data_IF_271049673110
#
_entry.id   IF_271049673110
#
_cell.length_a   1.000
_cell.length_b   1.000
_cell.length_c   1.000
_cell.angle_alpha   90.00
_cell.angle_beta   90.00
_cell.angle_gamma   90.00
#
_symmetry.space_group_name_H-M   'P 1'
#
loop_
_entity.id
_entity.type
_entity.pdbx_description
1 polymer ?
#
# COMPACT_ATOMS: atom_id res chain seq x y z
N UNK A 1 2.13 6.87 15.84
CA UNK A 1 2.08 7.61 14.28
C UNK A 1 1.08 6.84 13.58
N UNK A 2 0.54 7.35 12.32
CA UNK A 2 -0.46 6.42 11.69
C UNK A 2 0.08 6.90 10.14
N UNK A 3 0.05 6.78 9.35
CA UNK A 3 -0.11 6.69 7.66
C UNK A 3 -1.18 7.61 7.61
N UNK A 4 -1.17 8.66 6.94
CA UNK A 4 -2.53 9.84 6.06
C UNK A 4 -1.90 9.19 4.96
N UNK A 5 -3.26 8.90 4.12
CA UNK A 5 -3.48 9.20 2.58
C UNK A 5 -4.30 10.50 1.87
N UNK A 6 -3.62 11.45 1.18
CA UNK A 6 -4.31 11.88 0.77
C UNK A 6 -5.16 12.93 1.60
N UNK A 7 -4.07 13.17 2.82
CA UNK A 7 -4.56 13.66 4.20
C UNK A 7 -5.84 13.38 5.05
N UNK A 8 -6.40 11.30 4.96
CA UNK A 8 -7.10 10.94 5.23
C UNK A 8 -6.19 9.53 6.46
N UNK A 9 -6.43 10.41 7.60
CA UNK A 9 -5.74 9.20 8.49
C UNK A 9 -6.33 7.82 8.24
N UNK A 10 -5.20 6.48 8.48
CA UNK A 10 -5.58 5.37 7.74
C UNK A 10 -6.68 5.31 6.84
N UNK A 11 -6.80 5.95 6.05
CA UNK A 11 -7.70 5.98 5.02
C UNK A 11 -8.35 4.45 4.26
N UNK A 12 -9.47 4.00 4.07
CA UNK A 12 -9.39 2.89 3.32
C UNK A 12 -9.60 3.62 2.04
N UNK A 13 -9.13 2.35 1.03
CA UNK A 13 -8.34 2.45 0.00
C UNK A 13 -9.35 0.91 -1.26
N UNK A 14 -9.47 1.67 -1.99
CA UNK A 14 -10.36 1.35 -3.49
C UNK A 14 -9.40 0.93 -4.25
N UNK A 15 -8.33 0.21 -5.77
CA UNK A 15 -7.71 0.11 -6.18
C UNK A 15 -8.56 -1.03 -7.24
N UNK A 16 -8.01 -0.70 -8.64
CA UNK A 16 -8.53 -1.39 -9.55
C UNK A 16 -7.31 -2.81 -10.34
N UNK A 17 -7.39 -3.84 -10.71
CA UNK A 17 -7.60 -4.64 -11.18
C UNK A 17 -6.69 -3.66 -12.28
N UNK A 18 -5.47 -3.85 -13.31
CA UNK A 18 -4.75 -3.51 -13.97
C UNK A 18 -4.58 -2.16 -14.37
N UNK A 19 -5.05 -1.52 -13.28
CA UNK A 19 -4.13 0.13 -12.62
C UNK A 19 -3.07 0.00 -12.34
N UNK A 20 -2.19 1.33 -12.97
CA UNK A 20 -1.33 1.67 -11.56
C UNK A 20 -1.37 2.80 -10.69
N UNK A 21 -1.09 2.48 -9.74
CA UNK A 21 -1.16 3.89 -8.79
C UNK A 21 0.72 3.72 -8.54
N UNK A 22 0.62 4.91 -7.93
CA UNK A 22 1.81 5.78 -6.95
C UNK A 22 1.22 6.20 -5.51
N UNK A 23 2.47 5.56 -4.70
CA UNK A 23 1.96 6.32 -3.52
C UNK A 23 3.51 7.09 -3.47
N UNK A 24 3.05 8.21 -3.42
CA UNK A 24 4.49 9.14 -2.94
C UNK A 24 4.73 9.07 -1.64
N UNK A 25 6.29 8.90 -1.27
CA UNK A 25 6.48 8.92 0.05
C UNK A 25 7.51 10.02 0.61
N UNK A 26 7.74 11.20 -0.51
CA UNK A 26 8.39 12.13 -0.51
C UNK A 26 8.65 12.68 0.79
N UNK A 27 7.38 12.73 1.90
CA UNK A 27 7.19 13.55 2.81
C UNK A 27 8.23 13.01 3.92
N UNK A 28 8.95 13.96 4.60
CA UNK A 28 10.23 13.81 5.03
C UNK A 28 9.62 13.02 6.81
N UNK A 29 8.44 12.93 7.44
CA UNK A 29 7.36 11.92 8.37
C UNK A 29 7.75 10.60 8.28
N UNK A 30 7.97 10.15 6.75
CA UNK A 30 8.08 9.00 6.10
C UNK A 30 9.59 8.19 6.43
N UNK A 31 10.44 9.15 6.98
CA UNK A 31 11.74 8.61 6.76
C UNK A 31 12.15 7.24 7.22
N UNK A 32 11.26 7.46 8.77
CA UNK A 32 11.45 6.27 9.61
C UNK A 32 9.85 5.13 9.66
N UNK A 33 9.35 5.51 8.68
CA UNK A 33 7.90 4.62 8.03
C UNK A 33 7.77 4.07 7.11
N UNK A 34 8.89 3.09 6.60
CA UNK A 34 8.82 2.03 5.16
C UNK A 34 6.98 1.71 5.01
N UNK A 35 6.30 2.43 4.00
CA UNK A 35 5.19 2.02 3.52
C UNK A 35 5.03 0.39 2.63
N UNK A 36 4.26 -0.14 2.82
CA UNK A 36 4.24 -2.01 2.50
C UNK A 36 3.05 -2.13 2.05
N UNK A 37 2.89 -3.16 1.23
CA UNK A 37 1.77 -4.09 1.30
C UNK A 37 1.72 -5.68 1.56
N UNK A 38 0.81 -6.18 2.67
CA UNK A 38 0.36 -7.43 2.88
C UNK A 38 -1.33 -7.61 2.58
N UNK A 39 -1.31 -9.59 2.28
CA UNK A 39 -2.16 -10.09 2.24
C UNK A 39 -2.85 -10.24 3.83
N UNK A 40 -2.02 -10.21 4.59
CA UNK A 40 -2.32 -9.75 6.53
C UNK A 40 -2.60 -8.58 6.93
N UNK A 41 -3.73 -8.62 7.38
CA UNK A 41 -3.40 -6.87 8.48
C UNK A 41 -2.43 -6.86 9.59
N UNK A 42 -1.90 -5.44 9.06
CA UNK A 42 -0.93 -5.00 10.05
C UNK A 42 0.49 -5.90 9.21
N UNK A 43 0.43 -6.42 7.96
CA UNK A 43 1.48 -6.74 7.65
C UNK A 43 1.85 -7.91 8.67
N UNK A 44 3.74 -7.90 8.62
CA UNK A 44 4.57 -8.95 9.62
C UNK A 44 4.32 -8.88 11.11
N UNK A 45 3.87 -7.47 11.40
CA UNK A 45 3.32 -7.61 12.91
C UNK A 45 2.45 -8.25 13.11
N UNK A 46 1.17 -8.63 12.05
CA UNK A 46 0.39 -9.45 12.65
C UNK A 46 0.36 -10.75 11.54
N UNK A 47 2.04 -11.47 11.77
CA UNK A 47 2.30 -12.30 11.29
C UNK A 47 2.18 -12.84 9.88
N UNK A 48 1.86 -11.88 8.99
CA UNK A 48 1.85 -12.12 7.49
C UNK A 48 3.10 -11.76 6.62
N UNK A 49 3.46 -11.44 5.43
CA UNK A 49 4.87 -10.94 4.77
C UNK A 49 3.98 -9.59 4.00
N UNK A 50 5.64 -9.03 3.21
CA UNK A 50 5.44 -8.30 2.64
C UNK A 50 4.75 -9.18 1.15
N UNK A 51 3.36 -8.36 0.84
CA UNK A 51 3.11 -8.63 -0.83
C UNK A 51 3.88 -8.05 -1.74
N UNK A 52 4.41 -8.41 -3.32
CA UNK A 52 5.51 -7.75 -3.52
C UNK A 52 5.11 -7.25 -5.34
N UNK A 53 4.36 -8.67 -5.40
CA UNK A 53 3.42 -8.83 -7.23
C UNK A 53 3.13 -8.06 -7.48
N UNK A 54 3.58 -7.07 -8.93
CA UNK A 54 3.03 -5.56 -9.50
C UNK A 54 3.44 -4.11 -8.52
N UNK A 55 4.41 -4.69 -7.42
CA UNK A 55 5.18 -3.45 -6.66
C UNK A 55 6.45 -3.30 -6.96
N UNK A 56 6.83 -2.30 -6.80
CA UNK A 56 8.30 -1.67 -7.15
C UNK A 56 8.48 -0.55 -6.26
N UNK A 57 9.44 -0.43 -5.92
CA UNK A 57 9.72 0.46 -4.92
C UNK A 57 11.00 1.20 -5.69
N UNK A 58 11.25 2.69 -5.48
CA UNK A 58 12.33 3.43 -5.92
C UNK A 58 12.55 4.71 -5.05
N UNK A 59 14.01 5.21 -4.82
CA UNK A 59 14.24 6.50 -4.13
C UNK A 59 14.29 5.88 -2.92
N UNK A 60 14.43 7.08 -1.79
CA UNK A 60 13.99 7.12 -0.42
C UNK A 60 13.02 7.74 0.39
N UNK A 61 12.19 6.82 1.03
CA UNK A 61 11.29 7.42 1.75
C UNK A 61 11.88 8.27 2.59
N UNK A 62 10.55 9.57 3.11
CA UNK A 62 11.26 10.83 3.37
C UNK A 62 12.09 11.47 2.83
N UNK A 63 12.01 11.24 0.94
CA UNK A 63 12.94 12.21 0.09
C UNK A 63 12.24 12.17 -1.49
N UNK A 64 12.83 10.93 -1.61
CA UNK A 64 12.09 10.79 -3.05
C UNK A 64 11.77 9.15 -3.80
N UNK A 65 10.99 8.55 -2.08
CA UNK A 65 10.58 7.44 -2.28
C UNK A 65 9.09 7.36 -3.00
N UNK A 66 9.37 6.55 -3.75
CA UNK A 66 8.00 6.02 -4.48
C UNK A 66 7.44 4.46 -3.82
N UNK A 67 6.44 4.55 -4.44
CA UNK A 67 6.13 2.82 -4.10
C UNK A 67 5.03 2.89 -5.07
N UNK A 68 5.50 2.36 -6.30
CA UNK A 68 4.47 1.96 -7.89
C UNK A 68 3.75 0.52 -7.54
N UNK A 69 2.59 0.42 -7.41
CA UNK A 69 1.10 -1.12 -7.37
C UNK A 69 0.89 -0.80 -8.85
N UNK A 70 1.27 -1.57 -9.50
CA UNK A 70 0.65 -2.09 -10.75
C UNK A 70 -0.29 -3.47 -10.41
N UNK A 71 -1.55 -2.91 -10.23
CA UNK A 71 -2.23 -4.20 -9.68
C UNK A 71 -2.76 -5.45 -10.42
N UNK A 72 -1.76 -6.57 -9.90
CA UNK A 72 -2.12 -7.46 -10.89
C UNK A 72 -4.02 -8.04 -11.27
N UNK A 73 -4.25 -8.49 -12.08
CA UNK A 73 -5.48 -9.02 -12.56
C UNK A 73 -5.75 -10.18 -11.71
N UNK A 74 -5.04 -10.74 -11.00
CA UNK A 74 -5.32 -12.10 -10.20
C UNK A 74 -5.03 -11.85 -8.79
N UNK A 75 -4.44 -10.38 -8.18
CA UNK A 75 -5.02 -9.94 -7.06
C UNK A 75 -5.83 -10.14 -5.81
N UNK A 76 -5.45 -10.70 -4.77
CA UNK A 76 -6.53 -10.99 -4.35
C UNK A 76 -7.66 -9.67 -3.60
N UNK A 77 -8.83 -9.85 -2.92
CA UNK A 77 -10.02 -8.64 -3.20
C UNK A 77 -9.59 -7.90 -2.24
N UNK A 78 -8.81 -8.46 -1.44
CA UNK A 78 -8.22 -7.30 0.42
C UNK A 78 -6.24 -7.51 0.08
N UNK A 79 -6.34 -6.31 0.13
CA UNK A 79 -4.63 -6.09 0.79
C UNK A 79 -4.57 -4.84 1.99
N UNK A 80 -3.57 -4.88 2.89
CA UNK A 80 -3.23 -3.99 3.93
C UNK A 80 -1.83 -3.40 3.15
N UNK A 81 -2.29 -1.68 3.75
CA UNK A 81 -1.08 -1.11 3.83
C UNK A 81 -0.40 -1.32 5.42
N UNK A 82 0.99 -1.48 4.90
CA UNK A 82 1.35 -1.24 6.57
C UNK A 82 2.93 -0.85 6.76
N UNK A 83 3.20 -0.32 8.02
CA UNK A 83 4.35 0.51 8.11
C UNK A 83 5.52 -0.94 8.54
N UNK A 84 6.31 -1.01 7.42
CA UNK A 84 7.17 -1.98 7.85
C UNK A 84 8.17 -2.13 9.14
N UNK A 85 8.42 -1.34 10.33
CA UNK A 85 8.97 -1.07 11.33
C UNK A 85 8.01 -0.88 12.47
N UNK A 86 6.75 -0.66 12.17
CA UNK A 86 5.87 -0.71 13.21
C UNK A 86 4.14 -0.56 13.12
N UNK A 87 3.78 -1.45 14.31
CA UNK A 87 2.42 -2.27 14.09
C UNK A 87 1.83 -1.15 14.26
N UNK A 88 0.36 -1.23 13.73
CA UNK A 88 -0.84 -0.55 13.32
C UNK A 88 -0.74 0.58 12.60
N UNK A 89 0.00 1.18 11.50
CA UNK A 89 0.17 2.18 11.30
C UNK A 89 -0.84 2.09 9.62
N UNK A 90 -0.71 0.80 9.38
CA UNK A 90 -1.81 0.60 8.44
C UNK A 90 -3.49 0.87 8.17
N UNK A 91 -3.84 0.14 7.30
CA UNK A 91 -5.25 0.21 6.92
C UNK A 91 -5.51 -0.79 5.72
N UNK A 92 -6.67 -1.07 5.56
CA UNK A 92 -7.42 -1.91 4.25
C UNK A 92 -7.46 -1.40 3.05
N UNK A 93 -7.31 -2.10 1.88
CA UNK A 93 -7.14 -2.25 0.41
C UNK A 93 -8.28 -2.72 0.02
N UNK A 94 -9.27 -2.16 -0.40
CA UNK A 94 -9.94 -3.40 -1.43
C UNK A 94 -9.80 -3.43 -2.84
N UNK A 95 -9.78 -4.88 -3.29
CA UNK A 95 -9.15 -4.36 -4.67
C UNK A 95 -10.44 -4.61 -5.62
N UNK A 96 -10.72 -4.08 -6.63
CA UNK A 96 -11.95 -4.31 -7.62
C UNK A 96 -11.21 -4.41 -8.82
N UNK A 97 -12.50 -5.50 -9.91
CA UNK A 97 -12.27 -4.85 -11.12
C UNK A 97 -13.22 -4.14 -12.09
N UNK A 98 -12.67 -3.32 -12.75
CA UNK A 98 -14.14 -2.88 -13.62
C UNK A 98 -14.96 -3.62 -13.91
N UNK A 99 -15.87 -3.77 -14.16
CA UNK A 99 -16.96 -4.78 -14.92
C UNK A 99 -16.72 -4.29 -15.97
N UNK A 100 -16.79 -5.15 -16.58
CA UNK A 100 -17.07 -5.21 -18.70
C UNK A 100 -17.89 -4.72 -18.62
N UNK A 101 -18.51 -3.67 -19.87
CA UNK A 101 -19.63 -3.23 -20.47
C UNK A 101 -19.21 -4.30 -21.72
N UNK A 102 -20.45 -5.08 -21.68
CA UNK A 102 -21.54 -6.30 -23.16
C UNK A 102 -21.62 -5.16 -24.36
#
# INVERSE_FOLDING_TARGET
>A
MKFYIDSILQADMTLYRGFTYTFDQSASSNSAHPFRLSTTSDGTHGGGIQYTDGVTYTGTQGSTGLLTFTVPLDAPDTLYYYCQNHGSMGGVISIQSLGSVS
#
